data_IF_692599054370
#
_entry.id   IF_692599054370
#
_cell.length_a   1.000
_cell.length_b   1.000
_cell.length_c   1.000
_cell.angle_alpha   90.00
_cell.angle_beta   90.00
_cell.angle_gamma   90.00
#
_symmetry.space_group_name_H-M   'P 1'
#
loop_
_entity.id
_entity.type
_entity.pdbx_description
1 polymer ?
#
# COMPACT_ATOMS: atom_id res chain seq x y z
N UNK A 1 -5.91 -6.85 8.58
CA UNK A 1 -6.54 -5.83 7.46
C UNK A 1 -5.42 -6.15 6.50
N UNK A 2 -5.59 -6.39 4.97
CA UNK A 2 -5.22 -6.79 4.49
C UNK A 2 -5.66 -6.13 2.86
N UNK A 3 -5.34 -6.04 1.67
CA UNK A 3 -5.40 -5.46 0.25
C UNK A 3 -6.58 -6.23 -0.19
N UNK A 4 -6.59 -7.65 0.06
CA UNK A 4 -7.48 -8.55 -0.08
C UNK A 4 -8.51 -8.48 0.42
N UNK A 5 -9.82 -8.69 0.39
CA UNK A 5 -11.37 -9.09 0.75
C UNK A 5 -11.16 -9.79 2.20
N UNK A 6 -11.82 -9.67 3.18
CA UNK A 6 -10.88 -10.40 4.33
C UNK A 6 -11.86 -11.92 4.48
N UNK A 7 -12.57 -12.12 3.44
CA UNK A 7 -12.91 -13.48 3.39
C UNK A 7 -12.24 -14.54 2.21
N UNK A 8 -11.51 -14.00 1.85
CA UNK A 8 -10.35 -14.70 0.55
C UNK A 8 -9.87 -15.78 1.25
N UNK A 9 -9.50 -16.44 0.43
CA UNK A 9 -8.80 -17.98 0.37
C UNK A 9 -7.82 -18.18 -0.44
N UNK A 10 -7.96 -17.34 -1.53
CA UNK A 10 -6.79 -17.57 -2.93
C UNK A 10 -6.10 -16.29 -2.96
N UNK A 11 -5.72 -14.99 -2.00
CA UNK A 11 -5.46 -14.03 -2.28
C UNK A 11 -4.70 -13.33 -3.49
N UNK A 12 -6.10 -13.53 -4.14
CA UNK A 12 -5.54 -13.10 -5.94
C UNK A 12 -5.05 -11.82 -6.01
N UNK A 13 -5.63 -10.55 -5.16
CA UNK A 13 -5.08 -9.83 -5.00
C UNK A 13 -3.24 -9.38 -4.68
N UNK A 14 -3.46 -10.41 -4.05
CA UNK A 14 -1.69 -10.66 -3.92
C UNK A 14 -1.08 -10.94 -4.89
N UNK A 15 -1.23 -12.33 -5.00
CA UNK A 15 -0.85 -12.86 -6.12
C UNK A 15 -0.58 -12.25 -7.70
N UNK A 16 -1.22 -11.54 -8.11
CA UNK A 16 -1.54 -10.65 -9.26
C UNK A 16 -0.64 -9.33 -8.86
N UNK A 17 -0.58 -8.59 -7.99
CA UNK A 17 -0.08 -7.51 -7.96
C UNK A 17 1.28 -7.74 -7.58
N UNK A 18 1.78 -8.37 -6.11
CA UNK A 18 3.03 -8.93 -6.22
C UNK A 18 4.29 -9.74 -6.81
N UNK A 19 3.48 -10.93 -7.85
CA UNK A 19 3.52 -10.96 -9.47
C UNK A 19 4.09 -10.40 -9.83
N UNK A 20 3.64 -9.68 -10.66
CA UNK A 20 3.79 -8.34 -11.40
C UNK A 20 4.60 -7.01 -11.05
N UNK A 21 5.76 -7.48 -9.79
CA UNK A 21 6.14 -6.46 -9.00
C UNK A 21 5.75 -5.23 -8.44
N UNK A 22 4.33 -5.11 -8.30
CA UNK A 22 4.04 -4.14 -7.83
C UNK A 22 3.97 -4.07 -6.11
N UNK A 23 3.69 -2.87 -5.26
CA UNK A 23 3.57 -2.99 -4.14
C UNK A 23 2.28 -2.33 -3.22
N UNK A 24 2.38 -3.22 -2.11
CA UNK A 24 1.20 -2.95 -1.64
C UNK A 24 1.15 -1.76 -0.31
N UNK A 25 0.10 -1.44 -0.09
CA UNK A 25 -0.34 -0.11 1.53
C UNK A 25 -1.37 -0.64 1.90
N UNK A 26 -1.11 -0.51 3.38
CA UNK A 26 -2.19 -1.03 3.85
C UNK A 26 -2.43 -0.56 5.47
N UNK A 27 -3.35 -0.67 6.12
CA UNK A 27 -3.79 0.32 6.98
C UNK A 27 -3.72 1.94 6.85
N UNK A 28 -3.92 2.19 5.86
CA UNK A 28 -3.53 3.66 5.40
C UNK A 28 -5.10 4.37 6.31
N UNK A 29 -4.82 5.78 6.90
CA UNK A 29 -5.57 6.58 7.46
C UNK A 29 -6.22 7.66 6.85
N UNK A 30 -7.38 8.58 7.54
CA UNK A 30 -7.44 10.17 6.89
C UNK A 30 -7.38 10.14 5.09
N UNK A 31 -7.92 8.94 4.09
CA UNK A 31 -8.01 8.60 2.96
C UNK A 31 -9.23 9.72 2.45
N UNK A 32 -10.04 9.98 3.27
CA UNK A 32 -11.20 10.73 3.02
C UNK A 32 -10.96 12.60 2.69
N UNK A 33 -9.38 12.37 3.42
CA UNK A 33 -9.13 14.15 3.74
C UNK A 33 -8.30 13.72 1.65
N UNK A 34 -8.17 13.20 1.04
CA UNK A 34 -7.45 13.48 -0.37
C UNK A 34 -8.44 13.41 -1.60
N UNK A 35 -8.32 14.15 -2.59
CA UNK A 35 -9.03 14.18 -3.73
C UNK A 35 -9.07 13.38 -4.70
N UNK A 36 -10.13 12.91 -5.50
CA UNK A 36 -9.99 11.64 -6.26
C UNK A 36 -8.85 11.54 -7.05
N UNK A 37 -8.25 12.64 -7.51
CA UNK A 37 -7.24 12.61 -8.45
C UNK A 37 -6.36 13.21 -7.75
N UNK A 38 -5.00 13.70 -8.43
CA UNK A 38 -3.96 14.56 -8.30
C UNK A 38 -2.67 14.43 -6.56
N UNK A 39 -3.35 14.10 -5.49
CA UNK A 39 -2.16 13.97 -5.00
C UNK A 39 -1.37 13.15 -4.84
N UNK A 40 -0.08 13.26 -4.46
CA UNK A 40 1.30 12.87 -4.93
C UNK A 40 1.28 12.19 -3.56
N UNK A 41 1.87 10.71 -3.31
CA UNK A 41 2.10 10.13 -2.09
C UNK A 41 3.90 10.14 -2.25
N UNK A 42 4.00 10.13 -1.12
CA UNK A 42 5.45 9.94 -0.82
C UNK A 42 5.46 8.58 0.10
N UNK A 43 6.38 7.26 0.00
CA UNK A 43 6.37 6.30 0.65
C UNK A 43 7.81 5.67 0.80
N UNK A 44 8.38 5.42 1.71
CA UNK A 44 9.93 5.23 2.11
C UNK A 44 9.53 4.42 3.66
N UNK A 45 9.92 3.00 2.71
CA UNK A 45 9.86 1.95 4.02
C UNK A 45 11.07 2.12 4.62
N UNK A 46 11.65 1.29 5.65
CA UNK A 46 12.94 0.86 6.29
C UNK A 46 13.45 0.12 5.09
N UNK A 47 14.67 0.68 5.03
CA UNK A 47 15.45 0.15 3.95
C UNK A 47 16.17 -1.25 5.38
N UNK A 48 15.06 -1.97 4.77
CA UNK A 48 15.73 -4.01 5.39
C UNK A 48 16.38 -4.43 4.77
N UNK A 49 17.60 -5.33 4.78
CA UNK A 49 18.15 -6.33 3.76
C UNK A 49 17.38 -7.72 3.86
N UNK A 50 17.17 -8.23 2.44
CA UNK A 50 16.29 -9.20 2.56
C UNK A 50 14.87 -8.78 2.95
N UNK A 51 14.29 -7.75 3.14
CA UNK A 51 13.25 -7.49 4.21
C UNK A 51 12.22 -7.51 2.92
N UNK A 52 10.85 -8.49 2.71
CA UNK A 52 9.89 -8.67 2.00
C UNK A 52 8.27 -7.43 1.96
N UNK A 53 8.77 -6.38 3.07
CA UNK A 53 7.75 -5.32 3.09
C UNK A 53 8.33 -4.48 4.89
N UNK A 54 7.87 -3.34 5.15
CA UNK A 54 8.00 -3.31 6.78
C UNK A 54 7.04 -2.01 6.94
N UNK A 55 7.23 -1.42 8.04
CA UNK A 55 6.39 -0.14 8.30
C UNK A 55 6.32 1.15 7.90
N UNK A 56 6.01 1.95 7.59
CA UNK A 56 6.37 3.06 6.74
C UNK A 56 5.21 4.33 6.96
N UNK A 57 5.90 5.74 7.44
CA UNK A 57 5.02 7.01 7.51
C UNK A 57 4.69 7.16 5.93
N UNK A 58 3.26 7.21 5.51
CA UNK A 58 3.21 7.65 4.62
C UNK A 58 2.65 9.08 4.49
N UNK A 59 2.99 9.89 3.56
CA UNK A 59 2.62 11.13 3.29
C UNK A 59 1.87 10.99 2.23
N UNK A 60 0.56 12.44 2.19
CA UNK A 60 0.21 12.69 0.64
C UNK A 60 0.49 14.18 0.54
N UNK A 61 0.88 14.63 -0.58
CA UNK A 61 1.10 15.95 -1.35
C UNK A 61 0.11 16.10 -1.59
N UNK A 62 -0.95 17.43 -1.11
CA UNK A 62 -2.40 17.96 -2.24
C UNK A 62 -1.85 18.90 -2.79
N UNK A 63 -2.44 18.65 -4.47
CA UNK A 63 -2.84 19.84 -5.34
C UNK A 63 -2.72 21.53 -4.65
#
# INVERSE_FOLDING_TARGET
>A
MSVDYGASADFAVHHLALGSGLYHLENLADLSALPETGALLVVAPLKLEGGSGGPVRVFALLP
#
